data_IF_782025393950
#
_entry.id   IF_782025393950
#
_cell.length_a   1.000
_cell.length_b   1.000
_cell.length_c   1.000
_cell.angle_alpha   90.00
_cell.angle_beta   90.00
_cell.angle_gamma   90.00
#
_symmetry.space_group_name_H-M   'P 1'
#
loop_
_entity.id
_entity.type
_entity.pdbx_description
1 polymer ?
#
# COMPACT_ATOMS: atom_id res chain seq x y z
N UNK A 1 -18.15 -8.07 22.64
CA UNK A 1 -17.33 -6.91 22.05
C UNK A 1 -17.72 -5.82 22.76
N UNK A 2 -16.44 -5.38 23.85
CA UNK A 2 -16.41 -4.05 24.30
C UNK A 2 -15.73 -3.61 24.55
N UNK A 3 -15.76 -1.96 23.61
CA UNK A 3 -14.30 -1.60 22.75
C UNK A 3 -14.59 -0.25 24.14
N UNK A 4 -13.26 0.06 24.28
CA UNK A 4 -12.67 0.23 25.66
C UNK A 4 -11.23 1.61 25.24
N UNK A 5 -11.19 2.61 25.56
CA UNK A 5 -9.82 3.36 25.31
C UNK A 5 -8.71 3.42 26.88
N UNK A 6 -7.64 3.16 25.98
CA UNK A 6 -6.46 3.51 27.26
C UNK A 6 -6.55 4.50 27.52
N UNK A 7 -5.34 5.16 28.47
CA UNK A 7 -4.67 6.70 28.88
C UNK A 7 -4.22 7.13 28.14
N UNK A 8 -3.68 6.54 26.74
CA UNK A 8 -2.85 7.20 25.56
C UNK A 8 -3.47 7.07 24.10
N UNK A 9 -5.24 7.30 24.58
CA UNK A 9 -6.13 7.48 23.69
C UNK A 9 -6.45 6.30 22.67
N UNK A 10 -5.74 4.94 22.60
CA UNK A 10 -5.67 4.16 21.75
C UNK A 10 -7.28 2.92 21.73
N UNK A 11 -7.92 2.74 20.98
CA UNK A 11 -9.10 1.97 21.42
C UNK A 11 -8.91 0.36 21.12
N UNK A 12 -9.59 -0.17 22.20
CA UNK A 12 -9.47 -2.13 21.98
C UNK A 12 -10.56 -2.38 22.58
N UNK A 13 -10.54 -4.20 22.20
CA UNK A 13 -11.77 -4.79 22.75
C UNK A 13 -11.02 -5.11 24.08
N UNK A 14 -11.91 -4.53 25.19
CA UNK A 14 -11.39 -5.83 26.51
C UNK A 14 -12.38 -7.14 26.71
N UNK A 15 -12.83 -7.64 26.01
CA UNK A 15 -13.03 -8.98 26.02
C UNK A 15 -12.15 -9.66 25.56
N UNK A 16 -11.13 -9.37 24.86
CA UNK A 16 -9.79 -10.13 24.13
C UNK A 16 -8.70 -9.45 24.74
N UNK A 17 -8.85 -8.06 25.05
CA UNK A 17 -7.50 -7.95 25.77
C UNK A 17 -7.39 -7.50 26.97
N UNK A 18 -6.88 -7.25 27.89
CA UNK A 18 -6.76 -6.72 29.44
C UNK A 18 -5.98 -5.54 29.59
N UNK A 19 -5.20 -5.58 28.77
CA UNK A 19 -4.39 -4.25 28.19
C UNK A 19 -4.22 -3.84 27.01
N UNK A 20 -3.81 -2.43 26.47
CA UNK A 20 -3.65 -1.68 25.30
C UNK A 20 -2.73 -2.67 24.30
N UNK A 21 -2.90 -3.27 23.57
CA UNK A 21 -2.05 -4.22 22.50
C UNK A 21 -1.15 -3.45 21.85
N UNK A 22 -1.82 -1.99 21.54
CA UNK A 22 -0.39 -1.04 20.82
C UNK A 22 0.47 -0.50 22.15
N UNK A 23 -0.27 0.01 23.20
CA UNK A 23 1.46 0.48 24.06
C UNK A 23 1.27 0.37 25.43
N UNK A 24 0.76 -1.11 25.31
CA UNK A 24 0.36 -1.88 27.22
C UNK A 24 -0.02 -0.69 28.09
N UNK A 25 -0.57 0.05 27.65
CA UNK A 25 -1.22 1.04 29.03
C UNK A 25 -2.80 0.23 29.42
N UNK A 26 -2.84 0.85 30.55
CA UNK A 26 -3.93 0.79 31.11
C UNK A 26 -5.32 1.08 30.89
N UNK A 27 -6.52 0.50 31.01
CA UNK A 27 -7.95 1.26 30.74
C UNK A 27 -8.39 1.92 31.68
N UNK A 28 -8.84 3.42 30.97
CA UNK A 28 -9.48 4.38 32.03
C UNK A 28 -10.13 4.48 33.09
N UNK A 29 -10.88 2.93 32.99
CA UNK A 29 -11.66 2.55 34.24
C UNK A 29 -11.21 2.19 35.25
N UNK A 30 -9.49 2.27 35.56
CA UNK A 30 -8.96 1.83 37.12
C UNK A 30 -8.75 0.49 36.75
N UNK A 31 -9.03 -0.26 35.88
CA UNK A 31 -8.23 -2.19 36.32
C UNK A 31 -6.60 -2.00 35.47
N UNK A 32 -6.19 -2.32 36.61
CA UNK A 32 -4.70 -2.40 36.35
C UNK A 32 -4.20 -3.81 35.82
N UNK A 33 -3.66 -3.51 34.42
CA UNK A 33 -2.81 -4.37 33.99
C UNK A 33 -1.54 -5.53 34.90
N UNK A 34 -2.15 -7.06 34.71
CA UNK A 34 -1.03 -7.72 35.27
C UNK A 34 0.28 -7.52 35.24
N UNK A 35 1.13 -7.24 36.19
CA UNK A 35 2.34 -6.92 35.98
C UNK A 35 3.33 -7.88 36.14
N UNK A 36 2.98 -8.94 35.55
CA UNK A 36 4.17 -10.32 34.79
C UNK A 36 4.12 -9.62 33.27
N UNK A 37 4.93 -9.40 33.11
CA UNK A 37 5.86 -8.79 31.83
C UNK A 37 5.67 -9.61 30.40
N UNK A 38 4.57 -10.26 30.38
CA UNK A 38 4.09 -10.74 29.16
C UNK A 38 3.07 -9.92 28.08
N UNK A 39 3.98 -8.76 27.78
CA UNK A 39 3.29 -7.97 26.56
C UNK A 39 3.88 -9.23 25.60
N UNK A 40 2.77 -9.22 24.37
CA UNK A 40 2.95 -10.32 23.38
C UNK A 40 4.14 -8.90 22.75
N UNK A 41 5.35 -8.75 22.65
CA UNK A 41 6.18 -8.61 22.23
C UNK A 41 6.66 -9.33 21.11
N UNK A 42 5.95 -8.50 20.19
CA UNK A 42 6.11 -8.81 18.32
C UNK A 42 7.60 -8.83 18.13
N UNK A 43 8.44 -9.37 18.95
CA UNK A 43 10.05 -9.25 18.16
C UNK A 43 9.72 -10.94 18.35
N UNK A 44 9.83 -11.49 16.93
CA UNK A 44 9.92 -13.01 16.73
C UNK A 44 11.42 -13.00 16.19
N UNK A 45 12.05 -13.50 17.29
CA UNK A 45 13.34 -13.96 17.16
C UNK A 45 13.28 -15.33 16.15
N UNK A 46 14.16 -14.75 15.26
CA UNK A 46 13.97 -15.94 14.28
C UNK A 46 14.98 -17.30 14.48
N UNK A 47 14.60 -17.83 15.78
CA UNK A 47 15.73 -18.71 16.51
C UNK A 47 15.15 -20.07 16.51
N UNK A 48 13.98 -20.17 16.02
CA UNK A 48 13.06 -21.27 15.96
C UNK A 48 12.20 -21.90 14.84
N UNK A 49 12.94 -21.74 14.03
CA UNK A 49 12.44 -22.42 12.66
C UNK A 49 13.22 -23.81 12.19
N UNK A 50 12.35 -24.94 12.60
CA UNK A 50 13.21 -26.28 12.41
C UNK A 50 12.28 -26.66 11.12
N UNK A 51 12.93 -26.41 10.05
CA UNK A 51 12.24 -26.86 9.04
C UNK A 51 12.46 -28.16 9.17
N UNK A 52 10.92 -29.28 8.65
CA UNK A 52 11.05 -30.03 8.47
C UNK A 52 11.94 -30.73 7.29
N UNK A 53 12.51 -31.18 7.72
CA UNK A 53 13.86 -32.21 6.55
C UNK A 53 12.26 -33.00 5.51
N UNK A 54 12.85 -32.58 4.39
CA UNK A 54 11.71 -33.78 3.21
C UNK A 54 12.57 -34.82 2.68
N UNK A 55 11.07 -35.65 3.80
CA UNK A 55 11.66 -37.11 3.20
C UNK A 55 11.01 -37.73 1.68
N UNK A 56 11.83 -37.99 1.29
CA UNK A 56 11.67 -38.57 -0.09
C UNK A 56 10.96 -39.54 -0.10
N UNK A 57 9.04 -39.39 -0.03
CA UNK A 57 8.39 -40.93 -0.36
C UNK A 57 7.96 -40.40 -1.80
N UNK A 58 8.10 -41.64 -2.43
CA UNK A 58 7.12 -42.01 -3.58
C UNK A 58 5.70 -42.14 -3.64
N UNK A 59 4.94 -41.24 -4.53
CA UNK A 59 3.63 -41.34 -4.48
C UNK A 59 2.97 -40.26 -5.21
N UNK A 60 2.35 -40.12 -6.23
CA UNK A 60 1.63 -39.74 -7.05
C UNK A 60 0.39 -38.67 -6.62
N UNK A 61 0.08 -37.66 -6.67
CA UNK A 61 -1.03 -36.95 -6.11
C UNK A 61 -0.32 -34.86 -6.52
N UNK A 62 -0.86 -34.77 -7.28
CA UNK A 62 -1.04 -33.20 -7.87
C UNK A 62 -1.61 -32.24 -7.01
N UNK A 63 -1.31 -32.59 -5.18
CA UNK A 63 -1.38 -31.38 -4.71
C UNK A 63 -0.32 -30.08 -4.35
N UNK A 64 -0.73 -28.96 -5.39
CA UNK A 64 0.01 -27.40 -5.71
C UNK A 64 -0.73 -27.02 -4.34
N UNK A 65 0.29 -27.41 -3.20
CA UNK A 65 0.77 -26.68 -1.92
C UNK A 65 0.82 -25.07 -2.46
N UNK A 66 -0.02 -24.39 -2.44
CA UNK A 66 -0.12 -22.94 -2.78
C UNK A 66 0.08 -22.28 -1.30
N UNK A 67 1.89 -21.63 -1.02
CA UNK A 67 2.30 -21.63 0.01
C UNK A 67 1.31 -19.82 0.36
N UNK A 68 0.79 -19.92 1.24
CA UNK A 68 0.04 -18.85 1.71
C UNK A 68 0.76 -18.03 2.32
N UNK A 69 1.75 -17.02 2.01
CA UNK A 69 3.01 -16.17 3.21
C UNK A 69 2.19 -15.64 3.92
N UNK A 70 2.29 -16.46 5.20
CA UNK A 70 2.12 -16.19 6.77
C UNK A 70 2.44 -14.90 7.00
N UNK A 71 1.85 -13.62 6.77
CA UNK A 71 2.08 -12.69 7.04
C UNK A 71 1.51 -11.96 6.28
N UNK A 72 0.15 -10.69 6.45
CA UNK A 72 -0.72 -10.12 5.35
C UNK A 72 -0.46 -8.76 5.26
N UNK A 73 0.84 -8.82 4.12
CA UNK A 73 0.98 -8.01 3.38
C UNK A 73 0.53 -8.73 1.82
N UNK A 74 -0.94 -8.67 1.67
CA UNK A 74 -1.24 -9.00 0.12
C UNK A 74 -0.19 -8.65 -0.93
N UNK A 75 0.53 -9.44 -1.56
CA UNK A 75 1.16 -9.41 -2.52
C UNK A 75 0.75 -8.72 -4.04
N UNK A 76 1.42 -8.09 -4.09
CA UNK A 76 0.72 -7.25 -5.17
C UNK A 76 1.38 -6.66 -6.12
N UNK A 77 1.94 -7.48 -7.30
CA UNK A 77 2.91 -7.47 -8.63
C UNK A 77 2.59 -5.87 -8.97
N UNK A 78 4.40 -5.55 -9.36
CA UNK A 78 4.14 -3.79 -9.71
C UNK A 78 4.03 -3.98 -11.20
N UNK A 79 3.21 -3.50 -12.13
CA UNK A 79 2.81 -3.14 -13.25
C UNK A 79 3.41 -1.97 -14.13
N UNK A 80 3.97 -0.63 -13.35
CA UNK A 80 4.77 0.08 -13.86
C UNK A 80 5.25 1.16 -12.67
N UNK A 81 5.73 2.16 -12.94
CA UNK A 81 5.77 3.30 -12.04
C UNK A 81 5.77 4.74 -12.46
N UNK A 82 5.32 5.35 -11.88
CA UNK A 82 5.43 6.75 -12.17
C UNK A 82 7.07 7.33 -11.40
N UNK A 83 7.98 8.31 -12.02
CA UNK A 83 9.22 8.68 -11.73
C UNK A 83 8.64 10.66 -11.92
N UNK A 84 8.90 10.78 -10.31
CA UNK A 84 9.49 12.58 -10.11
C UNK A 84 10.08 13.13 -11.11
N UNK A 85 10.08 13.80 -12.43
CA UNK A 85 11.78 14.31 -13.27
C UNK A 85 11.19 15.82 -12.78
N UNK A 86 10.43 16.54 -11.92
CA UNK A 86 10.35 18.18 -11.80
C UNK A 86 9.72 18.37 -10.60
N UNK A 87 10.13 18.80 -9.59
CA UNK A 87 9.18 19.64 -8.19
C UNK A 87 9.88 18.86 -6.30
N UNK A 88 9.33 18.83 -5.74
CA UNK A 88 10.03 18.82 -4.33
C UNK A 88 10.72 16.60 -4.65
N UNK A 89 9.85 16.33 -5.11
CA UNK A 89 9.98 14.56 -4.97
C UNK A 89 11.29 14.22 -6.45
N UNK A 90 11.59 15.05 -7.24
CA UNK A 90 12.52 15.11 -8.22
C UNK A 90 13.49 13.73 -8.01
N UNK A 91 13.72 12.81 -8.73
CA UNK A 91 14.36 11.43 -8.82
C UNK A 91 13.56 10.34 -8.15
N UNK A 92 12.37 10.57 -7.27
CA UNK A 92 11.86 9.23 -6.76
C UNK A 92 10.89 8.81 -7.62
N UNK A 93 11.00 7.18 -7.68
CA UNK A 93 9.94 6.79 -8.14
C UNK A 93 8.50 6.13 -7.30
N UNK A 94 7.57 5.96 -8.12
CA UNK A 94 6.36 5.20 -7.33
C UNK A 94 5.43 4.23 -8.21
N UNK A 95 5.90 3.19 -7.03
CA UNK A 95 5.51 2.03 -7.73
C UNK A 95 3.83 1.73 -8.03
N UNK A 96 3.09 0.91 -9.31
CA UNK A 96 1.77 1.14 -9.69
C UNK A 96 1.59 -0.35 -9.07
N UNK A 97 0.08 -0.51 -9.03
CA UNK A 97 -0.28 -1.73 -8.76
C UNK A 97 -0.86 -2.32 -9.81
N UNK A 98 -1.75 -3.74 -10.20
CA UNK A 98 -2.92 -4.05 -10.58
C UNK A 98 -4.84 -3.11 -10.46
N UNK A 99 -5.03 -2.82 -11.04
CA UNK A 99 -6.19 -2.17 -10.54
C UNK A 99 -6.30 -0.46 -10.84
N UNK A 100 -6.84 0.06 -9.51
CA UNK A 100 -7.02 1.27 -9.63
C UNK A 100 -5.92 2.00 -8.41
N UNK A 101 -5.04 3.24 -8.97
CA UNK A 101 -3.91 3.52 -7.76
C UNK A 101 -4.29 4.96 -7.53
N UNK A 102 -4.62 5.62 -6.16
CA UNK A 102 -5.10 6.63 -6.05
C UNK A 102 -3.66 7.69 -5.53
N UNK A 103 -3.59 8.61 -6.05
CA UNK A 103 -2.74 9.34 -6.14
C UNK A 103 -2.93 11.00 -5.21
N UNK A 104 -2.51 11.11 -3.80
CA UNK A 104 -2.64 12.45 -3.48
C UNK A 104 -1.13 12.63 -2.23
N UNK A 105 -1.19 13.32 -1.14
CA UNK A 105 -0.83 13.59 -0.36
C UNK A 105 -0.84 12.70 0.81
N UNK A 106 -1.72 12.63 0.90
CA UNK A 106 -2.38 10.85 1.77
C UNK A 106 -1.20 10.09 1.98
N UNK A 107 -1.16 10.03 3.31
CA UNK A 107 -0.15 8.52 3.33
C UNK A 107 -0.68 7.29 3.49
N UNK A 108 -2.31 7.74 3.58
CA UNK A 108 -3.42 6.42 2.75
C UNK A 108 -3.48 6.01 1.92
N UNK A 109 -2.88 7.27 1.12
CA UNK A 109 -3.00 6.64 -0.68
C UNK A 109 -1.87 5.54 -1.48
N UNK A 110 -2.71 5.01 -2.08
CA UNK A 110 -1.79 3.97 -2.62
C UNK A 110 -0.46 4.34 -3.34
N UNK A 111 -0.73 5.86 -4.22
CA UNK A 111 0.55 6.87 -4.26
C UNK A 111 0.13 8.22 -3.28
N UNK A 112 1.83 7.84 -2.39
CA UNK A 112 1.95 9.11 -1.02
C UNK A 112 2.82 10.04 -2.25
N UNK A 113 2.75 10.99 -2.04
CA UNK A 113 3.70 12.34 -2.67
C UNK A 113 3.84 13.44 -1.84
N UNK A 114 4.20 13.21 -0.52
CA UNK A 114 3.36 14.20 0.83
C UNK A 114 4.64 15.38 0.50
N UNK A 115 5.96 15.41 -0.57
CA UNK A 115 6.80 16.76 -0.27
C UNK A 115 6.03 17.84 -1.09
N UNK A 116 4.86 17.74 -1.95
CA UNK A 116 4.30 18.96 -2.31
C UNK A 116 3.00 19.11 -1.96
N UNK A 117 2.86 20.05 -1.35
CA UNK A 117 1.56 20.50 -0.69
C UNK A 117 0.44 20.97 -1.53
N UNK A 118 0.67 21.57 -2.67
CA UNK A 118 0.09 21.75 -3.88
C UNK A 118 -0.83 20.68 -4.07
N UNK A 119 -0.28 19.70 -4.33
CA UNK A 119 -0.86 18.14 -4.42
C UNK A 119 -2.55 17.49 -3.25
N UNK A 120 -3.84 17.80 -3.70
CA UNK A 120 -4.96 17.27 -2.87
C UNK A 120 -4.01 16.22 -1.51
N UNK A 121 -5.08 16.19 -0.46
CA UNK A 121 -4.77 15.26 0.45
C UNK A 121 -5.06 13.59 -0.44
N UNK A 122 -6.40 13.84 -0.94
CA UNK A 122 -6.98 12.45 -1.29
C UNK A 122 -7.47 12.38 -2.71
N UNK A 123 -6.81 11.42 -3.12
CA UNK A 123 -7.50 10.81 -4.66
C UNK A 123 -7.29 12.59 -5.63
N UNK A 124 -5.78 12.92 -5.83
CA UNK A 124 -5.67 14.42 -6.69
C UNK A 124 -5.88 13.63 -8.13
N UNK A 125 -5.59 12.50 -8.38
CA UNK A 125 -5.73 11.72 -9.85
C UNK A 125 -5.94 10.16 -8.97
N UNK A 126 -6.06 9.30 -10.20
CA UNK A 126 -5.35 7.82 -10.08
C UNK A 126 -4.90 7.13 -11.18
N UNK A 127 -4.33 6.19 -11.33
CA UNK A 127 -3.56 5.07 -12.53
C UNK A 127 -4.39 4.26 -12.20
N UNK A 128 -5.22 3.77 -13.42
CA UNK A 128 -5.52 2.23 -13.63
C UNK A 128 -4.52 1.57 -14.56
N UNK A 129 -4.77 0.57 -14.01
CA UNK A 129 -4.12 -0.39 -15.11
C UNK A 129 -5.05 -1.41 -15.20
N UNK A 130 -5.32 -1.71 -16.87
CA UNK A 130 -6.23 -2.79 -17.26
C UNK A 130 -5.58 -4.09 -17.76
N UNK A 131 -5.79 -5.05 -16.57
CA UNK A 131 -4.95 -6.21 -16.91
C UNK A 131 -5.44 -7.29 -18.64
N UNK A 132 -6.54 -7.00 -18.70
CA UNK A 132 -6.95 -7.65 -20.10
C UNK A 132 -6.87 -6.57 -21.21
N UNK A 133 -6.56 -5.54 -21.12
CA UNK A 133 -5.90 -4.94 -22.66
C UNK A 133 -4.51 -4.71 -22.73
N UNK A 134 -4.21 -4.38 -21.45
CA UNK A 134 -2.70 -4.49 -21.35
C UNK A 134 -2.33 -2.44 -20.97
N UNK A 135 -3.08 -2.26 -20.75
CA UNK A 135 -3.56 -0.40 -21.00
C UNK A 135 -3.26 0.16 -19.57
N UNK A 136 -2.56 1.54 -19.39
CA UNK A 136 -3.38 2.05 -18.41
C UNK A 136 -3.43 3.12 -18.94
N UNK A 137 -4.43 4.24 -17.33
CA UNK A 137 -5.48 5.54 -17.98
C UNK A 137 -5.21 6.31 -16.57
N UNK A 138 -4.46 7.24 -16.96
CA UNK A 138 -4.76 8.68 -15.95
C UNK A 138 -5.61 9.18 -15.70
N UNK A 139 -6.47 9.18 -14.96
CA UNK A 139 -7.89 9.71 -14.29
C UNK A 139 -7.79 10.94 -13.25
N UNK A 140 -7.96 11.98 -14.15
CA UNK A 140 -8.54 13.57 -12.84
C UNK A 140 -9.19 13.43 -11.85
N UNK A 141 -8.66 13.54 -10.57
CA UNK A 141 -9.80 13.88 -10.07
C UNK A 141 -10.84 15.23 -9.59
N UNK A 142 -11.23 15.41 -9.02
CA UNK A 142 -12.82 16.17 -9.05
C UNK A 142 -11.92 17.58 -8.08
N UNK A 143 -11.55 17.05 -7.65
CA UNK A 143 -10.92 18.71 -7.37
C UNK A 143 -9.56 19.36 -7.00
N UNK A 144 -8.94 19.19 -7.93
CA UNK A 144 -7.70 19.40 -8.40
C UNK A 144 -7.32 19.33 -9.48
N UNK A 145 -6.30 20.18 -10.12
CA UNK A 145 -6.17 20.06 -11.72
C UNK A 145 -4.98 19.28 -12.22
N UNK A 146 -5.32 18.29 -12.91
CA UNK A 146 -4.58 17.36 -13.34
C UNK A 146 -4.08 17.71 -15.02
N UNK A 147 -2.87 17.69 -15.15
CA UNK A 147 -2.31 18.40 -16.63
C UNK A 147 -1.67 17.01 -17.44
N UNK A 148 -1.77 16.84 -18.28
CA UNK A 148 -1.00 15.55 -19.22
C UNK A 148 -0.67 16.09 -20.16
N UNK A 149 0.64 16.35 -20.69
CA UNK A 149 1.34 17.09 -21.73
C UNK A 149 1.42 18.26 -21.73
N UNK A 150 1.31 19.43 -20.54
CA UNK A 150 0.73 20.63 -20.46
C UNK A 150 -0.54 21.18 -20.56
N UNK A 151 -1.78 20.06 -20.86
CA UNK A 151 -2.82 21.02 -21.05
C UNK A 151 -3.88 20.45 -19.70
N UNK A 152 -4.87 21.02 -19.21
CA UNK A 152 -5.59 20.28 -18.33
C UNK A 152 -6.54 19.03 -19.02
N UNK A 153 -6.19 18.23 -18.36
CA UNK A 153 -7.05 16.98 -18.28
C UNK A 153 -8.52 16.72 -17.58
N UNK A 154 -9.74 17.08 -18.44
CA UNK A 154 -10.60 17.22 -18.18
C UNK A 154 -11.22 15.22 -17.95
N UNK A 155 -10.54 14.59 -18.55
CA UNK A 155 -11.24 13.26 -19.04
C UNK A 155 -10.41 12.04 -19.02
N UNK A 156 -10.27 10.69 -18.95
CA UNK A 156 -9.01 10.14 -18.68
C UNK A 156 -8.65 9.73 -20.23
N UNK A 157 -7.26 9.47 -19.77
CA UNK A 157 -6.18 9.59 -21.29
C UNK A 157 -5.47 8.46 -20.71
N UNK A 158 -5.50 7.35 -22.36
CA UNK A 158 -4.44 6.40 -22.26
C UNK A 158 -3.34 6.62 -22.02
N UNK A 159 -2.31 6.33 -21.19
CA UNK A 159 -0.97 6.66 -20.98
C UNK A 159 0.04 5.39 -21.65
N UNK A 160 1.07 6.40 -22.40
CA UNK A 160 1.85 5.39 -23.24
C UNK A 160 3.51 6.02 -22.19
N UNK A 161 4.39 4.91 -22.63
CA UNK A 161 5.92 5.38 -22.40
C UNK A 161 6.77 6.36 -22.50
N UNK A 162 6.98 6.78 -21.09
CA UNK A 162 7.09 8.26 -21.22
C UNK A 162 6.75 9.39 -21.54
N UNK A 163 5.30 9.34 -21.66
CA UNK A 163 4.08 10.28 -20.74
C UNK A 163 4.76 10.96 -19.91
N UNK A 164 4.81 12.96 -19.90
CA UNK A 164 4.29 13.20 -18.73
C UNK A 164 2.91 13.84 -18.34
N UNK A 165 2.81 13.91 -16.76
CA UNK A 165 2.11 14.35 -16.22
C UNK A 165 2.37 15.46 -15.29
N UNK A 166 1.43 16.38 -14.66
CA UNK A 166 1.63 17.55 -14.14
C UNK A 166 0.54 17.45 -12.64
N UNK A 167 0.94 17.31 -11.24
CA UNK A 167 -0.47 17.60 -10.36
C UNK A 167 0.43 18.47 -9.61
N UNK A 168 -0.12 19.20 -9.01
CA UNK A 168 0.45 20.41 -8.03
C UNK A 168 1.46 20.75 -8.93
N UNK A 169 2.83 20.82 -8.40
CA UNK A 169 4.24 21.72 -8.53
C UNK A 169 4.76 20.29 -9.09
N UNK A 170 4.52 19.34 -9.34
CA UNK A 170 5.24 17.94 -9.46
C UNK A 170 5.00 17.49 -10.78
N UNK A 171 5.97 16.94 -11.50
CA UNK A 171 6.10 16.68 -13.15
C UNK A 171 6.19 15.02 -13.23
N UNK A 172 5.62 14.06 -13.36
CA UNK A 172 5.67 12.50 -13.51
C UNK A 172 5.93 12.32 -14.68
N UNK A 173 7.00 11.10 -15.51
CA UNK A 173 6.92 10.42 -16.15
C UNK A 173 6.66 8.92 -15.91
N UNK A 174 5.55 8.43 -17.13
CA UNK A 174 5.38 7.11 -17.01
C UNK A 174 5.99 6.11 -17.75
N UNK A 175 6.11 4.87 -16.75
CA UNK A 175 7.11 3.86 -17.19
C UNK A 175 6.07 2.70 -16.86
N UNK A 176 5.62 1.83 -18.10
CA UNK A 176 5.06 0.47 -18.00
C UNK A 176 6.14 -0.60 -17.59
N UNK A 177 6.10 -1.33 -16.83
CA UNK A 177 6.47 -2.53 -16.84
C UNK A 177 6.14 -4.12 -17.79
N UNK A 178 4.49 -4.04 -17.70
CA UNK A 178 2.99 -4.77 -18.01
C UNK A 178 3.33 -3.72 -19.44
N UNK A 179 3.82 -4.34 -20.56
CA UNK A 179 4.05 -4.20 -22.08
C UNK A 179 3.80 -5.35 -22.82
N UNK A 180 3.25 -5.01 -23.60
CA UNK A 180 3.28 -6.36 -25.01
C UNK A 180 3.06 -8.08 -24.30
N UNK A 181 3.76 -8.74 -24.46
CA UNK A 181 3.78 -10.21 -23.54
C UNK A 181 3.76 -10.27 -22.02
N UNK A 182 4.37 -8.87 -21.50
CA UNK A 182 4.43 -8.87 -20.06
C UNK A 182 3.25 -8.37 -19.26
N UNK A 183 2.55 -9.53 -18.82
CA UNK A 183 1.82 -9.19 -18.13
C UNK A 183 1.02 -9.95 -16.92
N UNK A 184 0.53 -9.83 -15.77
CA UNK A 184 -0.06 -10.23 -14.50
C UNK A 184 -1.00 -10.60 -14.42
#
# INVERSE_FOLDING_TARGET
MKLVQCKNGHFFDSEINSCCPVCGGEIDDGTECPEDGSAPSRRRSIENLVLPMFGIGNGEEDSVTLAMPIGGEEWSPVVGWIVCVDGNSRGRDYRIHPERNFVGRSGVMDISVFEDESIAMVNHCSIVYEPIEGEFMLVPGKEAATYYNEKLLTEYVVLKEGDKFTIGNSTFVFVPYCKGDVRW
#
